data_IF_772507159252
#
_entry.id   IF_772507159252
#
_cell.length_a   1.000
_cell.length_b   1.000
_cell.length_c   1.000
_cell.angle_alpha   90.00
_cell.angle_beta   90.00
_cell.angle_gamma   90.00
#
_symmetry.space_group_name_H-M   'P 1'
#
loop_
_entity.id
_entity.type
_entity.pdbx_description
1 polymer ?
#
# COMPACT_ATOMS: atom_id res chain seq x y z
N UNK A 1 7.79 11.78 7.52
CA UNK A 1 8.08 11.06 8.44
C UNK A 1 9.15 11.48 9.30
N UNK A 2 9.80 11.87 10.36
CA UNK A 2 11.15 11.87 10.81
C UNK A 2 11.91 13.15 10.38
N UNK A 3 11.00 14.03 9.42
CA UNK A 3 11.81 15.10 8.76
C UNK A 3 12.38 14.53 7.55
N UNK A 4 12.01 13.39 6.82
CA UNK A 4 11.89 12.76 5.20
C UNK A 4 10.55 12.57 4.69
N UNK A 5 11.01 12.82 3.38
CA UNK A 5 9.78 12.37 2.61
C UNK A 5 9.96 11.01 1.82
N UNK A 6 9.35 10.38 2.32
CA UNK A 6 8.99 8.91 1.70
C UNK A 6 8.05 8.61 0.42
N UNK A 7 8.52 7.90 -0.54
CA UNK A 7 7.61 7.24 -1.37
C UNK A 7 7.51 5.68 -1.20
N UNK A 8 6.06 5.76 -1.07
CA UNK A 8 5.78 4.29 -0.91
C UNK A 8 5.09 3.85 -2.37
N UNK A 9 5.24 2.23 -2.73
CA UNK A 9 4.71 1.73 -3.87
C UNK A 9 4.36 2.61 -5.19
N UNK A 10 5.36 3.14 -5.83
CA UNK A 10 4.64 4.44 -6.70
C UNK A 10 4.18 3.58 -8.04
N UNK A 11 3.25 3.45 -8.55
CA UNK A 11 2.52 3.60 -9.66
C UNK A 11 2.50 4.80 -10.13
N UNK A 12 3.25 5.30 -10.52
CA UNK A 12 3.43 6.63 -11.66
C UNK A 12 3.16 6.92 -13.86
N UNK A 13 2.51 5.59 -14.06
CA UNK A 13 1.90 5.42 -15.28
C UNK A 13 0.79 6.28 -15.21
N UNK A 14 0.62 7.21 -16.05
CA UNK A 14 -0.88 7.54 -16.88
C UNK A 14 -1.76 6.63 -17.05
N UNK A 15 -2.62 7.36 -17.08
CA UNK A 15 -4.25 7.00 -17.15
C UNK A 15 -4.45 6.09 -18.46
N UNK A 16 -4.56 4.77 -18.34
CA UNK A 16 -4.76 3.98 -19.56
C UNK A 16 -3.90 3.27 -20.21
N UNK A 17 -2.72 3.66 -19.72
CA UNK A 17 -1.18 2.78 -20.38
C UNK A 17 -0.72 1.44 -20.11
N UNK A 18 -1.12 1.36 -18.96
CA UNK A 18 -1.16 -0.24 -18.67
C UNK A 18 -1.95 -1.20 -18.73
N UNK A 19 -2.02 -2.84 -19.13
CA UNK A 19 -2.74 -3.21 -19.80
C UNK A 19 -3.90 -3.88 -18.20
N UNK A 20 -4.52 -4.06 -18.79
CA UNK A 20 -5.80 -4.36 -17.24
C UNK A 20 -4.65 -5.75 -16.81
N UNK A 21 -4.81 -5.47 -15.66
CA UNK A 21 -4.52 -6.69 -14.49
C UNK A 21 -5.46 -8.18 -14.53
N UNK A 22 -4.73 -9.01 -14.55
CA UNK A 22 -5.51 -10.12 -15.23
C UNK A 22 -4.65 -11.56 -13.90
N UNK A 23 -5.45 -12.12 -13.93
CA UNK A 23 -4.55 -13.37 -12.59
C UNK A 23 -3.70 -13.90 -13.24
N UNK A 24 -2.41 -14.79 -12.92
CA UNK A 24 -2.23 -15.74 -13.11
C UNK A 24 -2.74 -17.08 -12.78
N UNK A 25 -3.65 -17.05 -12.46
CA UNK A 25 -4.38 -18.09 -11.67
C UNK A 25 -5.78 -18.75 -12.73
N UNK A 26 -6.64 -19.01 -12.23
CA UNK A 26 -7.87 -19.96 -12.53
C UNK A 26 -8.86 -18.51 -12.11
N UNK A 27 -8.87 -17.05 -12.34
CA UNK A 27 -9.57 -16.03 -11.51
C UNK A 27 -9.66 -15.05 -12.30
N UNK A 28 -11.11 -15.11 -12.75
CA UNK A 28 -11.50 -13.98 -13.94
C UNK A 28 -10.91 -12.95 -13.58
N UNK A 29 -10.33 -11.32 -14.19
CA UNK A 29 -10.41 -10.44 -13.66
C UNK A 29 -11.74 -9.78 -13.68
N UNK A 30 -12.39 -8.58 -12.61
CA UNK A 30 -13.46 -8.34 -13.16
C UNK A 30 -12.91 -6.72 -14.37
N UNK A 31 -13.52 -6.50 -14.94
CA UNK A 31 -13.37 -4.81 -16.36
C UNK A 31 -12.09 -5.36 -16.73
N UNK A 32 -11.97 -6.35 -17.15
CA UNK A 32 -10.67 -7.51 -18.16
C UNK A 32 -10.06 -6.49 -19.47
N UNK A 33 -11.34 -5.76 -19.83
CA UNK A 33 -11.27 -4.65 -20.69
C UNK A 33 -10.56 -3.02 -20.45
N UNK A 34 -10.77 -3.49 -19.71
CA UNK A 34 -9.79 -1.49 -18.83
C UNK A 34 -8.64 -1.23 -19.02
N UNK A 35 -7.75 -0.37 -19.29
CA UNK A 35 -6.52 -0.41 -19.23
C UNK A 35 -6.65 0.21 -17.96
N UNK A 36 -5.21 0.17 -17.52
CA UNK A 36 -4.99 0.80 -16.22
C UNK A 36 -3.63 2.08 -16.08
N UNK A 37 -3.62 2.77 -15.18
CA UNK A 37 -4.57 2.84 -14.11
C UNK A 37 -6.02 3.90 -14.78
N UNK A 38 -6.85 3.76 -13.74
CA UNK A 38 -8.12 3.81 -14.10
C UNK A 38 -8.79 5.70 -14.01
N UNK A 39 -7.37 6.38 -12.98
CA UNK A 39 -7.25 7.64 -12.78
C UNK A 39 -6.16 8.25 -13.24
N UNK A 40 -6.34 9.70 -13.54
CA UNK A 40 -4.80 10.19 -13.29
C UNK A 40 -4.20 10.36 -12.00
N UNK A 41 -2.90 10.88 -12.73
CA UNK A 41 -1.93 11.36 -11.58
C UNK A 41 -2.14 12.72 -10.83
N UNK A 42 -2.65 12.52 -9.52
CA UNK A 42 -2.87 13.93 -8.67
C UNK A 42 -1.74 15.29 -9.12
N UNK A 43 -1.05 15.04 -9.65
CA UNK A 43 0.01 16.24 -9.83
C UNK A 43 1.02 15.48 -10.76
N UNK A 44 2.21 16.41 -11.45
CA UNK A 44 3.32 15.91 -12.28
C UNK A 44 3.86 15.16 -11.83
N UNK A 45 4.57 14.12 -12.84
CA UNK A 45 5.36 12.72 -11.84
C UNK A 45 6.77 13.68 -11.42
N UNK A 46 7.28 14.85 -11.76
CA UNK A 46 8.71 15.39 -11.26
C UNK A 46 8.37 16.22 -10.24
N UNK A 47 6.87 16.79 -9.39
CA UNK A 47 6.49 17.03 -8.12
C UNK A 47 5.90 16.03 -7.29
N UNK A 48 6.02 14.78 -7.69
CA UNK A 48 5.59 13.78 -6.81
C UNK A 48 7.30 12.92 -6.64
N UNK A 49 8.28 12.95 -7.18
CA UNK A 49 9.39 12.56 -7.08
C UNK A 49 10.47 13.50 -6.17
N UNK A 50 10.11 14.95 -6.47
CA UNK A 50 10.84 15.91 -6.30
C UNK A 50 11.06 15.69 -4.43
N UNK A 51 12.53 16.03 -4.16
CA UNK A 51 12.52 15.96 -2.83
C UNK A 51 12.48 14.61 -2.20
N UNK A 52 12.02 13.54 -2.32
CA UNK A 52 11.95 12.24 -1.68
C UNK A 52 13.43 11.83 -1.08
N UNK A 53 13.62 11.06 -0.06
CA UNK A 53 14.50 11.23 0.53
C UNK A 53 14.71 9.10 0.56
N UNK A 54 14.02 8.59 0.49
CA UNK A 54 13.95 6.97 0.36
C UNK A 54 11.93 6.86 -0.39
N UNK A 55 12.48 6.07 -1.45
CA UNK A 55 11.64 4.83 -1.59
C UNK A 55 11.36 3.56 -1.07
N UNK A 56 9.88 2.89 -0.83
CA UNK A 56 9.60 1.44 -0.18
C UNK A 56 8.81 1.21 -1.36
N UNK A 57 9.23 -0.12 -1.64
CA UNK A 57 8.61 -1.05 -2.53
C UNK A 57 7.85 -1.94 -1.87
N UNK A 58 6.49 -2.38 -1.16
CA UNK A 58 6.13 -3.39 -0.58
C UNK A 58 5.69 -4.63 -1.21
N UNK A 59 6.25 -4.85 -2.38
CA UNK A 59 6.05 -6.11 -3.24
C UNK A 59 6.16 -5.79 -4.59
N UNK A 60 6.26 -6.41 -5.80
CA UNK A 60 6.39 -6.19 -7.00
C UNK A 60 5.22 -5.94 -7.73
N UNK A 61 4.13 -5.91 -7.46
CA UNK A 61 2.99 -5.51 -8.74
C UNK A 61 3.50 -4.69 -9.16
N UNK A 62 2.95 -4.81 -10.27
CA UNK A 62 2.75 -3.34 -11.49
C UNK A 62 1.64 -2.35 -10.82
N UNK A 63 0.91 -2.14 -9.96
CA UNK A 63 0.73 -1.12 -9.74
C UNK A 63 0.95 -0.62 -8.40
N UNK A 64 2.25 -1.28 -7.73
CA UNK A 64 2.93 -0.64 -6.72
C UNK A 64 4.59 -0.13 -7.16
N UNK A 65 4.67 -1.60 -8.47
CA UNK A 65 6.06 -0.59 -8.81
C UNK A 65 5.99 -1.38 -10.09
N UNK A 66 5.58 0.16 -10.96
CA UNK A 66 5.45 -0.07 -12.92
C UNK A 66 7.34 0.72 -13.36
N UNK A 67 6.70 0.34 -14.70
CA UNK A 67 7.79 0.88 -15.53
C UNK A 67 7.90 2.30 -15.36
N UNK A 68 7.33 3.61 -15.15
CA UNK A 68 7.37 4.66 -15.29
C UNK A 68 8.56 4.84 -13.78
N UNK A 69 8.37 4.50 -12.31
CA UNK A 69 9.01 4.66 -11.31
C UNK A 69 10.21 3.83 -11.46
N UNK A 70 10.23 2.85 -12.33
CA UNK A 70 11.71 2.00 -12.88
C UNK A 70 12.01 3.30 -13.46
N UNK A 71 11.48 4.03 -14.19
CA UNK A 71 12.85 4.94 -15.56
C UNK A 71 12.99 6.12 -14.81
N UNK A 72 11.87 7.01 -13.61
CA UNK A 72 11.95 8.29 -13.60
C UNK A 72 12.76 8.30 -11.93
N UNK A 73 12.77 7.11 -11.77
CA UNK A 73 13.36 7.39 -10.39
C UNK A 73 15.29 7.13 -10.72
N UNK A 74 15.68 8.68 -9.67
CA UNK A 74 17.06 8.05 -9.42
C UNK A 74 18.36 7.06 -8.75
N UNK A 75 18.89 6.62 -9.32
CA UNK A 75 19.45 5.19 -9.42
C UNK A 75 20.28 5.27 -8.19
N UNK A 76 20.59 6.47 -7.64
CA UNK A 76 21.47 6.36 -6.34
C UNK A 76 20.47 6.62 -5.09
N UNK A 77 18.84 6.53 -5.37
CA UNK A 77 17.90 6.62 -4.38
C UNK A 77 18.20 5.71 -3.25
N UNK A 78 17.83 6.19 -2.20
CA UNK A 78 17.70 4.75 -0.93
C UNK A 78 16.16 4.21 -1.54
N UNK A 79 16.35 3.11 -1.88
CA UNK A 79 15.14 2.11 -1.71
C UNK A 79 14.97 0.69 -1.05
N UNK A 80 14.12 0.52 -0.65
CA UNK A 80 13.69 -0.56 0.40
C UNK A 80 12.68 -1.52 -0.22
N UNK A 81 12.85 -2.49 0.59
CA UNK A 81 11.67 -4.00 -0.68
C UNK A 81 11.64 -4.76 0.38
N UNK A 82 10.94 -5.56 0.50
CA UNK A 82 10.38 -6.78 1.13
C UNK A 82 11.18 -7.56 1.57
N UNK A 83 12.32 -8.25 0.49
CA UNK A 83 12.77 -9.63 -0.26
C UNK A 83 14.08 -9.66 -0.52
N UNK A 84 15.32 -10.26 -0.63
CA UNK A 84 16.56 -10.51 -1.62
C UNK A 84 15.65 -10.33 -3.19
N UNK A 85 14.90 -11.61 -2.98
CA UNK A 85 14.45 -11.47 -4.48
C UNK A 85 13.40 -10.63 -5.94
N UNK A 86 12.94 -9.26 -4.79
CA UNK A 86 12.61 -8.25 -5.03
C UNK A 86 13.60 -6.99 -5.00
N UNK A 87 14.86 -7.40 -4.11
CA UNK A 87 16.22 -6.75 -4.44
C UNK A 87 16.79 -6.72 -5.15
N UNK A 88 16.98 -8.21 -5.84
CA UNK A 88 17.67 -8.55 -6.45
C UNK A 88 17.20 -8.36 -8.50
N UNK A 89 15.82 -8.19 -8.11
CA UNK A 89 14.87 -7.93 -9.19
C UNK A 89 14.92 -6.47 -9.77
N UNK A 90 14.96 -5.57 -8.46
CA UNK A 90 15.18 -3.90 -8.73
C UNK A 90 16.51 -3.56 -9.56
N UNK A 91 17.59 -4.12 -8.58
CA UNK A 91 19.24 -3.79 -8.83
C UNK A 91 19.25 -4.39 -10.57
N UNK A 92 18.39 -4.86 -11.42
CA UNK A 92 18.24 -5.18 -12.58
C UNK A 92 18.44 -4.23 -13.45
N UNK A 93 17.14 -2.91 -13.00
CA UNK A 93 16.96 -1.94 -13.49
C UNK A 93 17.86 -0.71 -13.06
N UNK A 94 18.74 -1.02 -12.32
CA UNK A 94 20.39 -0.39 -12.12
C UNK A 94 19.97 0.50 -10.90
N UNK A 95 18.93 0.47 -10.12
CA UNK A 95 19.39 0.84 -8.61
C UNK A 95 20.97 0.05 -8.00
N UNK A 96 21.38 1.49 -7.08
CA UNK A 96 22.54 0.81 -6.31
C UNK A 96 22.21 0.66 -5.14
N UNK A 97 21.23 1.64 -4.44
CA UNK A 97 21.13 1.90 -2.59
C UNK A 97 19.80 0.58 -2.56
N UNK A 98 19.96 -0.24 -2.72
CA UNK A 98 19.04 -1.52 -2.62
C UNK A 98 18.84 -2.34 -0.97
N UNK A 99 17.79 -2.12 -0.11
CA UNK A 99 18.03 -2.47 0.78
C UNK A 99 16.75 -3.22 1.21
N UNK A 100 16.87 -4.61 1.86
CA UNK A 100 15.80 -5.74 2.24
C UNK A 100 15.47 -4.61 4.06
N UNK A 101 14.17 -4.59 4.04
CA UNK A 101 13.66 -4.33 5.40
C UNK A 101 13.86 -5.40 6.33
N UNK A 102 13.76 -5.19 7.19
CA UNK A 102 13.69 -6.45 8.44
C UNK A 102 13.16 -5.44 9.61
N UNK A 103 13.52 -6.46 10.75
CA UNK A 103 12.18 -6.11 12.03
C UNK A 103 12.93 -4.65 12.84
N UNK A 104 14.65 -4.67 12.82
CA UNK A 104 15.91 -3.59 12.85
C UNK A 104 16.58 -2.55 11.76
N UNK A 105 15.94 -2.47 10.73
CA UNK A 105 15.94 -1.72 9.41
C UNK A 105 15.72 -0.10 10.16
N UNK A 106 16.61 0.69 10.30
CA UNK A 106 17.28 2.02 10.41
C UNK A 106 17.44 2.86 9.56
N UNK A 107 16.63 3.86 8.90
CA UNK A 107 16.86 4.93 7.95
C UNK A 107 16.95 6.32 8.48
N UNK A 108 18.01 6.70 8.44
CA UNK A 108 18.72 8.12 9.79
C UNK A 108 17.93 7.60 11.21
N UNK A 109 17.02 8.15 11.42
CA UNK A 109 16.76 8.28 12.78
C UNK A 109 15.19 7.16 13.29
N UNK A 110 15.00 7.07 11.68
CA UNK A 110 13.63 5.84 11.66
C UNK A 110 13.47 4.71 12.15
N UNK A 111 12.91 3.98 12.84
CA UNK A 111 13.23 3.03 12.30
C UNK A 111 11.71 2.23 11.66
N UNK A 112 12.40 1.29 10.60
CA UNK A 112 11.08 0.91 9.91
C UNK A 112 10.99 -0.61 10.03
N UNK A 113 10.32 -0.84 10.49
CA UNK A 113 10.21 -2.21 10.97
C UNK A 113 9.38 -2.93 9.88
N UNK A 114 9.85 -3.83 9.33
CA UNK A 114 8.83 -4.87 8.26
C UNK A 114 7.67 -5.58 9.01
N UNK A 115 6.95 -5.83 8.36
CA UNK A 115 5.73 -6.80 8.99
C UNK A 115 5.30 -7.82 8.21
N UNK A 116 4.51 -8.71 8.26
CA UNK A 116 3.76 -9.89 7.83
C UNK A 116 2.26 -9.00 7.44
N UNK A 117 2.55 -9.23 5.66
CA UNK A 117 1.16 -8.96 4.47
C UNK A 117 0.56 -10.30 4.35
N UNK A 118 -0.67 -10.72 4.26
CA UNK A 118 -1.23 -11.97 3.51
C UNK A 118 -2.50 -11.29 2.08
N UNK A 119 -1.59 -11.27 1.27
CA UNK A 119 -2.66 -10.76 -0.07
C UNK A 119 -3.84 -11.31 -0.57
N UNK A 120 -4.80 -11.41 0.38
CA UNK A 120 -5.93 -12.26 0.13
C UNK A 120 -6.27 -13.57 0.97
N UNK A 121 -7.20 -14.56 0.46
CA UNK A 121 -7.62 -15.87 1.15
C UNK A 121 -7.55 -16.81 0.13
N UNK A 122 -7.25 -17.48 1.05
CA UNK A 122 -8.30 -19.23 0.15
C UNK A 122 -6.39 -19.38 -1.13
N UNK A 123 -7.31 -20.11 -2.23
CA UNK A 123 -6.45 -20.50 -3.37
C UNK A 123 -5.69 -19.55 -3.80
N UNK A 124 -5.90 -18.00 -3.70
CA UNK A 124 -5.13 -17.33 -4.37
C UNK A 124 -3.94 -16.75 -3.90
N UNK A 125 -3.97 -16.97 -2.93
CA UNK A 125 -2.36 -17.03 -2.46
C UNK A 125 -1.60 -17.90 -3.10
N UNK A 126 -1.82 -18.54 -4.03
CA UNK A 126 -1.07 -19.30 -4.47
C UNK A 126 -0.05 -18.45 -5.27
N UNK A 127 -0.66 -17.47 -6.23
CA UNK A 127 -0.53 -16.81 -7.40
C UNK A 127 -0.30 -15.31 -6.98
N UNK A 128 -0.51 -14.89 -6.04
CA UNK A 128 -0.43 -13.39 -5.77
C UNK A 128 1.07 -13.05 -5.12
N UNK A 129 1.60 -13.81 -5.07
CA UNK A 129 3.46 -14.13 -3.71
C UNK A 129 3.39 -13.15 -2.47
N UNK A 130 4.28 -12.88 -2.31
CA UNK A 130 4.73 -12.46 -0.55
C UNK A 130 4.72 -10.79 -1.14
N UNK A 131 4.02 -10.04 0.19
CA UNK A 131 3.91 -8.77 0.31
C UNK A 131 3.83 -8.52 1.86
N UNK A 132 4.65 -7.01 2.37
CA UNK A 132 4.60 -6.75 3.86
C UNK A 132 4.33 -5.99 3.62
N UNK A 133 3.93 -5.16 5.18
CA UNK A 133 3.90 -4.29 5.50
C UNK A 133 4.86 -2.99 6.70
N UNK A 134 4.85 -2.11 7.05
CA UNK A 134 5.76 -1.62 7.52
C UNK A 134 5.14 -0.62 9.02
N UNK A 135 6.08 -0.77 9.71
CA UNK A 135 5.81 0.26 10.75
C UNK A 135 6.74 1.24 11.12
N UNK A 136 6.61 2.24 11.07
CA UNK A 136 7.41 3.61 11.02
C UNK A 136 7.37 4.21 12.35
N UNK A 137 9.20 4.29 13.31
CA UNK A 137 8.93 4.37 14.74
C UNK A 137 10.02 5.95 14.45
N UNK A 138 9.83 6.74 15.55
CA UNK A 138 10.70 7.83 15.44
C UNK A 138 10.73 8.70 16.73
N UNK A 139 11.37 8.51 17.54
CA UNK A 139 11.08 9.70 19.02
C UNK A 139 10.16 10.66 19.01
N UNK A 140 9.86 11.33 18.30
CA UNK A 140 9.52 12.91 17.97
C UNK A 140 8.44 12.75 17.39
N UNK A 141 7.56 11.55 16.83
CA UNK A 141 6.54 11.35 15.99
C UNK A 141 5.76 10.26 16.22
N UNK A 142 4.34 10.22 15.84
CA UNK A 142 3.37 9.25 15.91
C UNK A 142 3.80 7.59 15.62
N UNK A 143 3.70 6.61 15.74
CA UNK A 143 3.74 5.88 15.42
C UNK A 143 2.75 5.53 14.27
N UNK A 144 3.53 5.24 12.92
CA UNK A 144 2.11 5.40 12.03
C UNK A 144 2.82 3.17 11.19
N UNK A 145 1.98 3.07 10.92
CA UNK A 145 2.01 1.55 10.21
C UNK A 145 1.36 1.76 8.92
N UNK A 146 1.94 1.32 7.80
CA UNK A 146 1.38 1.25 6.27
C UNK A 146 1.04 -0.31 6.41
N UNK A 147 -0.08 -1.03 5.95
CA UNK A 147 -0.45 -2.01 5.94
C UNK A 147 0.36 -2.71 4.85
N UNK A 148 0.36 -2.18 3.51
CA UNK A 148 0.65 -2.98 2.11
C UNK A 148 -0.95 -3.59 1.61
N UNK A 149 -0.31 -4.32 0.85
CA UNK A 149 -1.53 -5.35 0.21
C UNK A 149 -2.04 -6.15 1.36
N UNK A 150 -2.93 -6.19 2.08
CA UNK A 150 -2.87 -7.08 2.93
C UNK A 150 -4.34 -7.35 3.15
N UNK A 151 -5.09 -8.36 3.28
CA UNK A 151 -6.16 -8.41 4.24
C UNK A 151 -6.32 -8.55 5.73
N UNK A 152 -7.16 -8.04 6.42
CA UNK A 152 -7.41 -8.17 7.80
C UNK A 152 -7.45 -9.79 8.65
N UNK A 153 -5.93 -10.31 9.38
CA UNK A 153 -5.79 -11.30 9.54
C UNK A 153 -5.10 -11.05 11.24
N UNK A 154 -4.73 -12.59 11.94
CA UNK A 154 -4.10 -12.34 12.69
C UNK A 154 -2.89 -11.93 13.33
N UNK A 155 -1.87 -11.86 11.82
CA UNK A 155 -0.56 -10.69 11.94
C UNK A 155 -0.77 -9.52 12.03
N UNK A 156 -1.69 -9.13 11.27
CA UNK A 156 -1.81 -7.68 11.84
C UNK A 156 -2.26 -7.27 12.84
N UNK A 157 -3.33 -8.34 13.33
CA UNK A 157 -3.59 -7.85 14.85
C UNK A 157 -2.83 -7.85 15.63
N UNK A 158 -1.70 -8.80 15.64
CA UNK A 158 -0.61 -8.78 16.22
C UNK A 158 0.88 -7.62 16.34
N UNK A 159 0.95 -7.53 14.96
CA UNK A 159 1.36 -5.85 14.79
C UNK A 159 0.71 -4.37 15.35
N UNK A 160 -0.28 -4.29 15.56
CA UNK A 160 -1.13 -3.27 16.15
C UNK A 160 -1.23 -3.63 17.85
N UNK A 161 -1.60 -4.74 18.16
CA UNK A 161 -0.94 -5.21 19.89
C UNK A 161 0.39 -5.04 20.10
N UNK A 162 0.92 -5.17 19.58
CA UNK A 162 2.64 -5.18 19.37
C UNK A 162 3.43 -3.58 19.34
N UNK A 163 2.95 -2.79 18.29
CA UNK A 163 3.15 -1.55 18.46
C UNK A 163 2.12 -0.20 18.89
N UNK A 164 1.23 -0.51 18.78
CA UNK A 164 0.22 0.23 19.01
C UNK A 164 0.09 1.94 18.01
N UNK A 165 0.02 1.65 16.75
CA UNK A 165 0.49 2.63 15.90
C UNK A 165 -0.92 3.48 15.92
N UNK A 166 -0.37 5.06 16.14
CA UNK A 166 -1.81 5.88 16.02
C UNK A 166 -1.95 6.17 14.81
N UNK A 167 -1.38 5.83 13.70
CA UNK A 167 -1.77 6.50 12.36
C UNK A 167 -1.83 4.75 11.92
N UNK A 168 -2.41 4.59 11.06
CA UNK A 168 -2.54 3.66 9.79
C UNK A 168 -3.00 3.76 8.73
N UNK A 169 -2.20 3.37 7.73
CA UNK A 169 -2.47 3.82 6.12
C UNK A 169 -2.55 2.25 5.91
N UNK A 170 -4.29 2.52 5.14
CA UNK A 170 -4.20 1.11 4.57
C UNK A 170 -4.67 1.07 3.63
N UNK A 171 -4.61 -0.14 2.97
CA UNK A 171 -5.11 -0.37 1.43
C UNK A 171 -6.17 -0.79 1.74
N UNK A 172 -7.09 -0.31 1.20
CA UNK A 172 -8.53 -0.47 1.62
C UNK A 172 -9.68 -0.86 0.15
N UNK A 173 -9.19 -1.13 -0.85
CA UNK A 173 -9.79 -0.89 -1.80
C UNK A 173 -10.88 -2.07 -2.17
N UNK A 174 -11.00 -3.21 -1.48
CA UNK A 174 -11.48 -4.39 -1.88
C UNK A 174 -11.31 -5.04 -3.19
N UNK A 175 -9.85 -5.24 -3.67
CA UNK A 175 -9.73 -5.74 -4.74
C UNK A 175 -10.03 -6.89 -4.45
N UNK A 176 -10.89 -7.29 -5.99
CA UNK A 176 -11.24 -8.90 -5.79
C UNK A 176 -11.09 -9.08 -7.24
N UNK A 177 -10.96 -10.37 -7.79
CA UNK A 177 -11.42 -10.85 -8.72
C UNK A 177 -12.80 -11.38 -8.93
N UNK A 178 -13.34 -12.27 -9.67
CA UNK A 178 -14.80 -12.12 -10.26
C UNK A 178 -15.41 -13.55 -9.34
N UNK A 179 -13.71 -14.77 -8.71
CA UNK A 179 -14.31 -15.73 -8.29
C UNK A 179 -13.08 -15.39 -6.87
N UNK A 180 -13.34 -15.81 -5.93
CA UNK A 180 -12.59 -16.15 -4.53
C UNK A 180 -13.07 -14.70 -3.51
N UNK A 181 -12.58 -14.58 -3.02
CA UNK A 181 -12.03 -13.58 -1.65
C UNK A 181 -11.27 -12.30 -2.27
N UNK A 182 -11.99 -11.26 -1.45
CA UNK A 182 -10.61 -9.83 -1.57
C UNK A 182 -9.43 -10.62 -1.16
N UNK A 183 -8.43 -9.69 -2.09
CA UNK A 183 -6.45 -9.53 -2.12
C UNK A 183 -6.42 -8.87 -0.86
N UNK A 184 -7.19 -7.64 -0.25
CA UNK A 184 -6.70 -6.25 0.51
C UNK A 184 -8.10 -6.43 1.49
N UNK A 185 -7.59 -5.28 1.95
CA UNK A 185 -8.83 -4.56 3.13
C UNK A 185 -10.23 -4.47 2.62
N UNK A 186 -11.34 -4.50 2.65
CA UNK A 186 -12.57 -4.03 2.48
C UNK A 186 -13.51 -3.38 3.97
N UNK A 187 -14.53 -2.85 3.32
CA UNK A 187 -15.02 -2.14 4.53
C UNK A 187 -15.30 -2.63 5.60
N UNK A 188 -15.69 -4.06 5.86
CA UNK A 188 -16.09 -5.40 7.41
C UNK A 188 -14.32 -5.22 7.28
N UNK A 189 -12.96 -5.46 7.19
CA UNK A 189 -11.77 -5.47 7.22
C UNK A 189 -11.61 -4.60 7.89
N UNK A 190 -11.50 -3.44 7.35
CA UNK A 190 -11.51 -1.71 7.88
C UNK A 190 -11.98 -1.76 9.38
N UNK A 191 -13.41 -2.18 9.57
CA UNK A 191 -14.50 -2.08 10.65
C UNK A 191 -13.75 -2.74 11.83
N UNK A 192 -13.14 -4.19 11.38
CA UNK A 192 -12.54 -4.94 12.32
C UNK A 192 -11.14 -4.62 13.10
N UNK A 193 -10.36 -3.94 11.93
CA UNK A 193 -9.51 -2.94 12.54
C UNK A 193 -9.84 -1.74 13.17
N UNK A 194 -10.75 -0.94 13.36
CA UNK A 194 -11.14 0.23 14.07
C UNK A 194 -11.06 -0.47 15.31
N UNK A 195 -12.37 -1.79 15.35
CA UNK A 195 -12.16 -1.88 16.59
C UNK A 195 -11.52 -2.53 17.18
N UNK A 196 -10.60 -3.44 16.63
CA UNK A 196 -9.00 -3.59 17.58
C UNK A 196 -8.07 -2.10 18.28
N UNK A 197 -8.27 -1.09 17.60
CA UNK A 197 -7.49 -0.13 18.20
C UNK A 197 -8.30 1.55 17.76
N UNK A 198 -9.55 1.61 18.50
CA UNK A 198 -10.52 2.43 17.96
C UNK A 198 -9.91 3.63 18.40
N UNK A 199 -8.61 4.00 19.36
CA UNK A 199 -8.18 5.09 19.35
C UNK A 199 -6.89 5.93 18.04
N UNK A 200 -6.81 5.02 17.72
CA UNK A 200 -5.88 5.06 16.23
C UNK A 200 -6.92 6.25 14.63
N UNK A 201 -6.26 6.81 13.99
CA UNK A 201 -6.48 7.07 12.77
C UNK A 201 -6.28 6.10 11.87
N UNK A 202 -7.02 5.87 11.19
CA UNK A 202 -7.03 4.82 9.87
C UNK A 202 -6.98 5.99 8.70
N UNK A 203 -6.07 5.77 7.53
CA UNK A 203 -6.30 6.08 6.14
C UNK A 203 -6.42 4.95 5.00
N UNK A 204 -7.71 5.38 4.78
CA UNK A 204 -7.98 4.35 3.58
C UNK A 204 -7.50 4.60 2.42
N UNK A 205 -6.53 4.45 1.83
CA UNK A 205 -6.21 4.43 0.22
C UNK A 205 -5.91 2.82 -0.61
N UNK A 206 -5.55 3.31 -2.21
CA UNK A 206 -5.31 2.10 -2.47
C UNK A 206 -7.06 1.70 -3.40
N UNK A 207 -7.50 2.82 -3.58
CA UNK A 207 -9.00 2.52 -4.01
C UNK A 207 -9.58 3.33 -5.58
N UNK A 208 -10.03 2.36 -6.34
CA UNK A 208 -10.94 3.11 -7.66
C UNK A 208 -9.60 2.79 -8.95
N UNK A 209 -8.25 2.79 -8.32
CA UNK A 209 -7.53 3.47 -8.96
C UNK A 209 -6.95 1.74 -10.54
N UNK A 210 -7.40 0.71 -10.09
CA UNK A 210 -7.39 -0.46 -10.50
C UNK A 210 -7.98 -1.45 -11.13
N UNK A 211 -8.03 -1.94 -12.32
CA UNK A 211 -8.85 -2.25 -12.93
C UNK A 211 -10.12 -3.83 -12.19
N UNK A 212 -9.45 -3.93 -10.70
CA UNK A 212 -9.91 -4.86 -10.35
C UNK A 212 -10.19 -4.47 -8.95
N UNK A 213 -10.64 -3.26 -8.31
CA UNK A 213 -11.12 -2.68 -7.09
C UNK A 213 -12.75 -2.91 -6.77
N UNK A 214 -12.92 -3.20 -5.83
CA UNK A 214 -14.13 -3.52 -5.26
C UNK A 214 -14.94 -2.68 -4.26
N UNK A 215 -14.17 -1.62 -3.97
CA UNK A 215 -14.73 -0.72 -2.52
C UNK A 215 -14.83 0.45 -3.33
N UNK A 216 -15.46 1.54 -3.75
CA UNK A 216 -15.72 2.96 -3.78
C UNK A 216 -15.27 3.94 -2.59
N UNK A 217 -15.06 4.79 -2.90
CA UNK A 217 -14.58 5.97 -1.59
C UNK A 217 -16.38 6.35 -1.21
N UNK A 218 -16.99 6.40 -1.91
CA UNK A 218 -18.32 7.04 -1.46
C UNK A 218 -19.24 5.68 -0.63
N UNK A 219 -18.71 4.84 -1.40
CA UNK A 219 -19.07 2.96 -0.39
C UNK A 219 -18.80 3.18 1.19
N UNK A 220 -17.55 3.26 1.00
CA UNK A 220 -16.96 3.08 2.24
C UNK A 220 -16.79 4.81 2.76
N UNK A 221 -16.97 6.09 2.60
CA UNK A 221 -17.93 6.84 3.34
C UNK A 221 -19.20 6.90 4.20
N UNK A 222 -19.89 6.44 3.31
CA UNK A 222 -21.79 5.83 3.53
C UNK A 222 -21.60 4.79 4.76
N UNK A 223 -20.42 3.53 5.07
CA UNK A 223 -20.56 2.85 5.96
C UNK A 223 -19.96 3.08 6.81
N UNK A 224 -18.76 4.19 6.86
CA UNK A 224 -18.29 4.94 8.10
C UNK A 224 -19.21 5.61 9.02
N UNK A 225 -19.93 6.15 7.66
CA UNK A 225 -21.34 7.16 8.78
C UNK A 225 -22.36 6.05 9.77
N UNK A 226 -22.59 5.56 8.61
CA UNK A 226 -23.92 4.50 9.32
C UNK A 226 -22.89 3.43 10.88
N UNK A 227 -21.70 3.35 10.38
CA UNK A 227 -20.87 3.00 11.99
C UNK A 227 -20.67 3.53 13.05
N UNK A 228 -20.85 5.06 12.57
CA UNK A 228 -20.31 6.26 13.34
C UNK A 228 -18.66 6.40 13.42
N UNK A 229 -17.95 5.88 12.49
CA UNK A 229 -16.60 6.06 12.78
C UNK A 229 -15.87 7.01 11.31
N UNK A 230 -16.67 7.99 11.00
CA UNK A 230 -16.10 8.69 10.23
C UNK A 230 -15.06 9.62 10.59
N UNK A 231 -14.64 9.87 11.56
CA UNK A 231 -13.95 10.85 13.14
C UNK A 231 -12.25 9.69 12.16
N UNK A 232 -12.90 8.71 12.35
CA UNK A 232 -11.51 7.56 12.76
C UNK A 232 -11.05 6.96 11.36
N UNK A 233 -11.77 6.50 10.46
CA UNK A 233 -11.12 6.35 9.30
C UNK A 233 -11.57 6.93 7.81
N UNK A 234 -10.52 7.89 8.09
CA UNK A 234 -10.72 9.34 6.99
C UNK A 234 -10.57 7.89 5.37
N UNK A 235 -11.39 8.77 4.44
CA UNK A 235 -11.16 8.23 3.11
C UNK A 235 -10.80 9.44 2.31
N UNK A 236 -9.85 10.04 1.85
CA UNK A 236 -9.11 10.95 1.19
C UNK A 236 -9.25 10.58 -0.45
N UNK A 237 -9.31 11.69 -0.92
CA UNK A 237 -9.39 11.95 -2.32
C UNK A 237 -8.11 11.86 -2.71
N UNK A 238 -7.52 11.59 -4.18
CA UNK A 238 -6.14 11.52 -4.71
C UNK A 238 -5.75 12.71 -4.66
N UNK A 239 -4.47 12.75 -4.53
CA UNK A 239 -3.64 13.69 -3.76
C UNK A 239 -4.15 15.01 -3.01
N UNK A 240 -4.66 14.59 -1.91
CA UNK A 240 -4.96 15.37 -0.96
C UNK A 240 -4.16 15.00 -0.04
N UNK A 241 -3.87 16.44 0.88
CA UNK A 241 -3.19 16.50 2.24
C UNK A 241 -3.62 16.28 3.47
N UNK A 242 -3.00 15.34 3.86
CA UNK A 242 -3.72 14.89 5.65
C UNK A 242 -2.85 15.27 6.87
N UNK A 243 -2.89 16.25 7.49
CA UNK A 243 -2.48 16.47 8.47
C UNK A 243 -3.23 16.11 9.55
N UNK A 244 -2.04 15.23 10.98
CA UNK A 244 -2.43 14.46 12.11
C UNK A 244 -1.70 14.72 13.45
#
# INVERSE_FOLDING_TARGET
>A
YGGKKFLIDPMLAEKGTLPPFISKGPFPSPRKDQMNPLVDLPMPVEDIINGIDAVIVTHLHLDHWDDIAKEVLPKEIKLFVQDENDANEIRLYGFKNVEVLREDTVFESIQLVKTKGKHGRGEILNYVGNVCGIVFKHSTEKTLYFTGDTVWYEAVKQTIDQYNPEIIVANAGDNHFLVGESLIMGKDDLYELHKAIPDSTIIAVHMEAVNHWGLSREELKSFNKEKGISEKVLVPEDGDNIFI
#
